data_IF_908442616533
#
_entry.id   IF_908442616533
#
_cell.length_a   1.000
_cell.length_b   1.000
_cell.length_c   1.000
_cell.angle_alpha   90.00
_cell.angle_beta   90.00
_cell.angle_gamma   90.00
#
_symmetry.space_group_name_H-M   'P 1'
#
loop_
_entity.id
_entity.type
_entity.pdbx_description
1 polymer ?
2 polymer ?
3 water ?
#
loop_
_entity_poly.entity_id
_entity_poly.type
_entity_poly.pdbx_seq_one_letter_code
_entity_poly.pdbx_strand_id
2 'polyribonucleotide' 'GGCGCUGCAUGUGGCAGUCUGCCUUUCUUUU' ?
#
# COMPACT_ATOMS: atom_id res chain seq x y z
N UNK A 29 8.43 9.14 5.37
CA UNK A 29 8.16 10.52 5.79
C UNK A 29 6.74 10.62 6.30
N UNK A 30 6.48 11.57 7.21
CA UNK A 30 5.14 11.79 7.75
C UNK A 30 4.26 12.35 6.65
N UNK A 31 4.82 13.25 5.80
CA UNK A 31 4.13 13.83 4.65
C UNK A 31 3.78 12.73 3.66
N UNK A 32 4.74 11.81 3.38
CA UNK A 32 4.58 10.67 2.46
C UNK A 32 3.30 9.95 2.80
N UNK A 33 3.09 9.67 4.11
CA UNK A 33 1.92 8.96 4.63
C UNK A 33 0.63 9.81 4.54
N UNK A 34 0.68 11.13 4.93
CA UNK A 34 -0.47 12.06 4.84
C UNK A 34 -1.00 12.05 3.39
N UNK A 35 -0.09 12.28 2.41
CA UNK A 35 -0.32 12.21 0.98
C UNK A 35 -0.92 10.85 0.56
N UNK A 36 -0.41 9.74 1.09
CA UNK A 36 -0.95 8.41 0.80
C UNK A 36 -2.41 8.25 1.34
N UNK A 37 -2.71 8.88 2.52
CA UNK A 37 -3.98 8.82 3.21
C UNK A 37 -5.07 9.69 2.63
N UNK A 38 -4.68 10.75 1.92
CA UNK A 38 -5.63 11.65 1.29
C UNK A 38 -6.08 10.89 0.05
N UNK A 39 -5.13 10.32 -0.67
CA UNK A 39 -5.37 9.56 -1.88
C UNK A 39 -6.19 8.32 -1.65
N UNK A 40 -6.06 7.64 -0.46
CA UNK A 40 -6.83 6.42 -0.09
C UNK A 40 -8.28 6.68 0.29
N UNK A 41 -8.55 7.89 0.79
CA UNK A 41 -9.88 8.37 1.20
C UNK A 41 -10.59 8.92 -0.02
N UNK A 42 -9.87 9.62 -0.91
CA UNK A 42 -10.52 10.17 -2.12
C UNK A 42 -10.78 9.08 -3.15
N UNK A 43 -9.84 8.10 -3.25
CA UNK A 43 -10.00 6.92 -4.12
C UNK A 43 -11.14 6.00 -3.52
N UNK A 44 -11.70 6.41 -2.36
CA UNK A 44 -12.80 5.74 -1.68
C UNK A 44 -14.11 6.48 -1.90
N UNK A 45 -14.16 7.78 -1.54
CA UNK A 45 -15.36 8.61 -1.66
C UNK A 45 -15.97 8.63 -3.06
N UNK A 46 -15.15 8.32 -4.09
CA UNK A 46 -15.50 8.24 -5.51
C UNK A 46 -15.48 6.80 -6.00
N UNK A 47 -14.85 5.93 -5.21
CA UNK A 47 -14.75 4.50 -5.48
C UNK A 47 -16.12 3.88 -5.52
N UNK A 48 -16.36 3.00 -6.50
CA UNK A 48 -17.63 2.31 -6.77
C UNK A 48 -18.56 2.22 -5.55
N UNK A 49 -18.27 1.27 -4.61
CA UNK A 49 -19.00 0.99 -3.37
C UNK A 49 -19.56 2.22 -2.66
N UNK A 50 -18.71 3.18 -2.19
CA UNK A 50 -19.22 4.38 -1.54
C UNK A 50 -20.15 5.21 -2.45
N UNK A 51 -19.85 5.34 -3.74
CA UNK A 51 -20.69 6.14 -4.59
C UNK A 51 -22.13 5.62 -4.75
N UNK A 52 -22.26 4.29 -4.77
CA UNK A 52 -23.53 3.57 -4.84
C UNK A 52 -24.37 3.76 -3.57
N UNK A 53 -23.73 3.83 -2.40
CA UNK A 53 -24.42 4.06 -1.13
C UNK A 53 -24.83 5.50 -0.88
N UNK A 54 -23.90 6.39 -0.42
CA UNK A 54 -24.19 7.81 -0.13
C UNK A 54 -24.71 8.66 -1.31
N UNK A 55 -25.83 9.37 -1.04
CA UNK A 55 -26.57 10.21 -1.97
C UNK A 55 -26.05 11.63 -2.12
N UNK A 56 -25.68 12.28 -1.01
CA UNK A 56 -25.17 13.68 -0.99
C UNK A 56 -24.15 13.97 -2.08
N UNK A 57 -23.02 13.25 -2.06
CA UNK A 57 -21.92 13.36 -3.02
C UNK A 57 -22.45 13.02 -4.45
N UNK A 58 -23.27 11.96 -4.57
CA UNK A 58 -23.89 11.54 -5.83
C UNK A 58 -24.82 12.63 -6.39
N UNK A 59 -25.42 13.45 -5.49
CA UNK A 59 -26.27 14.58 -5.84
C UNK A 59 -25.39 15.67 -6.45
N UNK A 60 -24.22 15.97 -5.81
CA UNK A 60 -23.25 16.96 -6.28
C UNK A 60 -22.71 16.70 -7.68
N UNK A 61 -22.35 15.43 -7.99
CA UNK A 61 -21.79 15.14 -9.31
C UNK A 61 -22.82 15.20 -10.42
N UNK A 62 -24.02 14.66 -10.17
CA UNK A 62 -25.11 14.67 -11.14
C UNK A 62 -25.63 16.10 -11.34
N UNK A 63 -25.78 16.86 -10.22
CA UNK A 63 -26.22 18.25 -10.24
C UNK A 63 -25.04 19.20 -10.54
N UNK A 64 -24.51 19.05 -11.78
CA UNK A 64 -23.42 19.75 -12.46
C UNK A 64 -23.33 19.14 -13.88
N UNK A 65 -23.60 17.81 -13.98
CA UNK A 65 -23.66 16.98 -15.19
C UNK A 65 -22.36 16.86 -16.02
N UNK A 66 -21.39 17.78 -15.77
CA UNK A 66 -20.07 17.78 -16.44
C UNK A 66 -19.07 16.86 -15.71
N UNK A 67 -19.56 16.23 -14.64
CA UNK A 67 -18.80 15.45 -13.67
C UNK A 67 -18.28 16.51 -12.73
N UNK A 68 -17.07 16.34 -12.19
CA UNK A 68 -16.37 17.33 -11.39
C UNK A 68 -16.59 18.12 -10.11
N UNK A 69 -16.92 17.75 -9.09
CA UNK A 69 -16.90 18.38 -7.78
C UNK A 69 -15.65 19.14 -7.29
N UNK A 70 -15.85 20.33 -6.72
CA UNK A 70 -14.74 21.15 -6.25
C UNK A 70 -14.02 20.50 -5.08
N UNK A 71 -12.69 20.61 -5.02
CA UNK A 71 -11.87 20.11 -3.91
C UNK A 71 -12.28 20.91 -2.66
N UNK A 72 -12.98 22.06 -2.85
CA UNK A 72 -13.56 22.95 -1.83
C UNK A 72 -14.51 22.13 -0.98
N UNK A 73 -15.38 21.38 -1.65
CA UNK A 73 -16.40 20.51 -1.11
C UNK A 73 -15.76 19.46 -0.22
N UNK A 74 -14.71 18.80 -0.73
CA UNK A 74 -13.98 17.79 0.02
C UNK A 74 -13.36 18.28 1.33
N UNK A 75 -12.83 19.52 1.35
CA UNK A 75 -12.21 20.11 2.56
C UNK A 75 -13.26 20.26 3.69
N UNK A 76 -14.54 20.43 3.32
CA UNK A 76 -15.64 20.54 4.27
C UNK A 76 -15.97 19.21 5.02
N UNK A 77 -15.56 18.02 4.47
CA UNK A 77 -15.82 16.71 5.11
C UNK A 77 -14.93 16.51 6.32
N UNK A 78 -15.48 15.87 7.37
CA UNK A 78 -14.84 15.62 8.67
C UNK A 78 -13.62 14.74 8.61
N UNK A 79 -13.56 13.79 7.65
CA UNK A 79 -12.40 12.91 7.52
C UNK A 79 -11.25 13.59 6.77
N UNK A 80 -11.59 14.57 5.92
CA UNK A 80 -10.56 15.32 5.20
C UNK A 80 -9.95 16.32 6.19
N UNK A 81 -10.80 17.04 6.97
CA UNK A 81 -10.44 18.04 8.00
C UNK A 81 -9.31 17.53 8.91
N UNK A 82 -9.36 16.24 9.30
CA UNK A 82 -8.36 15.59 10.13
C UNK A 82 -6.99 15.52 9.45
N UNK A 83 -6.93 15.46 8.11
CA UNK A 83 -5.67 15.37 7.34
C UNK A 83 -5.12 16.73 6.92
N UNK A 84 -5.86 17.45 6.04
CA UNK A 84 -5.46 18.75 5.48
C UNK A 84 -6.62 19.70 5.33
N UNK A 85 -6.30 21.00 5.26
CA UNK A 85 -7.24 22.11 5.01
C UNK A 85 -6.81 22.83 3.69
N UNK A 86 -5.62 22.42 3.17
CA UNK A 86 -5.01 22.90 1.93
C UNK A 86 -5.43 22.01 0.76
N UNK A 87 -5.99 22.60 -0.28
CA UNK A 87 -6.47 21.89 -1.45
C UNK A 87 -5.42 21.57 -2.49
N UNK A 88 -4.36 22.42 -2.60
CA UNK A 88 -3.27 22.24 -3.57
C UNK A 88 -2.49 20.97 -3.24
N UNK A 89 -2.43 20.64 -1.94
CA UNK A 89 -1.83 19.43 -1.37
C UNK A 89 -2.66 18.20 -1.76
N UNK A 90 -4.02 18.32 -1.73
CA UNK A 90 -4.96 17.26 -2.14
C UNK A 90 -4.73 16.97 -3.64
N UNK A 91 -4.55 18.02 -4.46
CA UNK A 91 -4.30 17.86 -5.90
C UNK A 91 -3.04 17.02 -6.13
N UNK A 92 -1.99 17.26 -5.33
CA UNK A 92 -0.72 16.54 -5.40
C UNK A 92 -0.94 15.06 -5.08
N UNK A 93 -1.76 14.77 -4.07
CA UNK A 93 -2.00 13.41 -3.64
C UNK A 93 -2.73 12.54 -4.66
N UNK A 94 -3.46 13.18 -5.58
CA UNK A 94 -4.27 12.52 -6.61
C UNK A 94 -3.69 12.50 -8.04
N UNK A 95 -2.38 12.78 -8.18
CA UNK A 95 -1.69 12.76 -9.47
C UNK A 95 -1.65 11.31 -9.95
N UNK A 96 -1.22 10.44 -9.03
CA UNK A 96 -1.18 8.99 -9.21
C UNK A 96 -2.44 8.48 -8.52
N UNK A 97 -3.46 8.10 -9.31
CA UNK A 97 -4.73 7.55 -8.83
C UNK A 97 -5.46 6.81 -9.92
N UNK A 98 -5.92 5.62 -9.63
CA UNK A 98 -6.63 4.83 -10.60
C UNK A 98 -7.94 5.48 -11.02
N UNK A 99 -8.63 6.04 -10.04
CA UNK A 99 -9.91 6.67 -10.25
C UNK A 99 -9.77 8.09 -9.87
N UNK A 100 -10.62 8.96 -10.37
CA UNK A 100 -10.56 10.34 -9.98
C UNK A 100 -9.43 11.06 -10.71
N UNK A 101 -9.79 12.02 -11.54
CA UNK A 101 -8.84 12.80 -12.31
C UNK A 101 -9.11 14.26 -12.07
N UNK A 102 -8.16 15.12 -12.41
CA UNK A 102 -8.27 16.56 -12.08
C UNK A 102 -8.65 17.65 -13.11
N UNK A 103 -8.13 17.58 -14.36
CA UNK A 103 -8.34 18.62 -15.41
C UNK A 103 -7.59 19.93 -15.11
N UNK A 104 -7.61 20.88 -16.09
CA UNK A 104 -6.97 22.21 -16.06
C UNK A 104 -7.60 22.92 -14.88
N UNK A 105 -6.79 23.22 -13.85
CA UNK A 105 -6.13 23.65 -12.59
C UNK A 105 -6.09 22.96 -11.20
N UNK A 106 -6.23 21.64 -11.07
CA UNK A 106 -6.14 21.02 -9.73
C UNK A 106 -7.05 21.66 -8.67
N UNK A 107 -8.30 21.83 -9.07
CA UNK A 107 -9.40 22.47 -8.35
C UNK A 107 -10.66 21.59 -8.26
N UNK A 108 -10.89 20.73 -9.27
CA UNK A 108 -12.05 19.84 -9.33
C UNK A 108 -11.67 18.39 -9.61
N UNK A 109 -12.40 17.42 -9.03
CA UNK A 109 -12.15 15.99 -9.27
C UNK A 109 -13.35 15.24 -9.85
N UNK A 110 -13.13 14.50 -10.95
CA UNK A 110 -14.16 13.69 -11.59
C UNK A 110 -13.76 12.22 -11.43
N UNK A 111 -14.73 11.28 -11.45
CA UNK A 111 -14.55 9.84 -11.30
C UNK A 111 -13.50 9.17 -12.20
N UNK A 112 -13.28 9.65 -13.46
CA UNK A 112 -12.30 9.08 -14.43
C UNK A 112 -12.73 7.78 -15.13
N UNK A 113 -13.84 7.18 -14.66
CA UNK A 113 -14.46 5.95 -15.19
C UNK A 113 -15.94 6.09 -14.77
N UNK A 114 -16.91 6.02 -15.71
CA UNK A 114 -18.31 6.27 -15.32
C UNK A 114 -18.91 5.24 -14.37
N UNK A 115 -19.87 5.68 -13.52
CA UNK A 115 -20.57 4.81 -12.56
C UNK A 115 -21.92 4.49 -13.16
N UNK A 116 -22.25 3.21 -13.17
CA UNK A 116 -23.50 2.75 -13.72
C UNK A 116 -24.40 2.03 -12.74
N UNK A 117 -24.77 0.79 -13.12
CA UNK A 117 -25.68 -0.11 -12.43
C UNK A 117 -25.16 -0.47 -11.04
N UNK A 118 -26.05 -0.48 -10.04
CA UNK A 118 -25.69 -0.88 -8.68
C UNK A 118 -25.63 -2.41 -8.67
N UNK A 119 -24.45 -2.99 -8.29
CA UNK A 119 -24.31 -4.47 -8.30
C UNK A 119 -25.25 -5.22 -7.38
N UNK A 120 -26.01 -6.19 -7.96
CA UNK A 120 -26.96 -7.03 -7.23
C UNK A 120 -26.25 -8.02 -6.32
N UNK A 121 -24.98 -8.34 -6.64
CA UNK A 121 -24.11 -9.23 -5.86
C UNK A 121 -23.78 -8.68 -4.47
N UNK A 122 -23.88 -7.35 -4.29
CA UNK A 122 -23.63 -6.59 -3.06
C UNK A 122 -23.99 -7.40 -1.81
N UNK A 123 -25.27 -7.81 -1.68
CA UNK A 123 -25.82 -8.61 -0.57
C UNK A 123 -25.01 -9.86 -0.23
N UNK A 124 -24.49 -10.56 -1.26
CA UNK A 124 -23.70 -11.77 -1.08
C UNK A 124 -22.28 -11.45 -0.57
N UNK A 125 -21.80 -10.23 -0.83
CA UNK A 125 -20.48 -9.77 -0.40
C UNK A 125 -20.52 -9.10 1.01
N UNK A 126 -21.65 -8.42 1.37
CA UNK A 126 -21.85 -7.79 2.68
C UNK A 126 -22.02 -8.86 3.76
N UNK A 127 -21.59 -8.55 4.99
CA UNK A 127 -21.65 -9.46 6.13
C UNK A 127 -22.22 -8.73 7.36
N UNK A 128 -23.28 -9.28 8.01
CA UNK A 128 -23.85 -8.73 9.25
C UNK A 128 -22.94 -9.16 10.41
N UNK A 129 -22.59 -8.22 11.30
CA UNK A 129 -21.75 -8.52 12.46
C UNK A 129 -22.21 -7.80 13.73
N UNK A 130 -22.41 -8.55 14.85
CA UNK A 130 -22.79 -7.98 16.16
C UNK A 130 -21.52 -7.61 16.91
N UNK A 131 -21.36 -6.31 17.19
CA UNK A 131 -20.16 -5.77 17.83
C UNK A 131 -20.24 -5.39 19.32
N UNK A 132 -19.03 -5.30 19.92
CA UNK A 132 -18.77 -4.92 21.29
C UNK A 132 -18.70 -3.38 21.42
N UNK A 133 -19.17 -2.79 22.55
CA UNK A 133 -19.14 -1.32 22.68
C UNK A 133 -17.72 -0.71 22.77
N UNK A 134 -17.55 0.61 22.57
CA UNK A 134 -18.60 1.58 22.26
C UNK A 134 -18.45 2.00 20.81
N UNK A 135 -19.37 1.48 19.93
CA UNK A 135 -19.43 1.65 18.46
C UNK A 135 -18.19 1.06 17.75
N UNK A 136 -17.07 0.91 18.51
CA UNK A 136 -15.74 0.42 18.15
C UNK A 136 -15.10 1.00 16.88
N UNK A 137 -15.85 1.84 16.13
CA UNK A 137 -15.45 2.55 14.90
C UNK A 137 -14.88 1.73 13.72
N UNK A 138 -14.65 2.42 12.58
CA UNK A 138 -14.12 1.85 11.37
C UNK A 138 -12.73 1.24 11.56
N UNK A 139 -11.89 1.86 12.42
CA UNK A 139 -10.52 1.40 12.71
C UNK A 139 -10.39 0.04 13.38
N UNK A 140 -11.41 -0.38 14.15
CA UNK A 140 -11.36 -1.69 14.78
C UNK A 140 -11.87 -2.75 13.80
N UNK A 141 -12.95 -2.43 13.06
CA UNK A 141 -13.53 -3.33 12.07
C UNK A 141 -12.56 -3.59 10.90
N UNK A 142 -11.83 -2.54 10.42
CA UNK A 142 -10.83 -2.70 9.36
C UNK A 142 -9.67 -3.61 9.78
N UNK A 143 -9.26 -3.50 11.07
CA UNK A 143 -8.19 -4.27 11.71
C UNK A 143 -8.52 -5.79 11.68
N UNK A 144 -9.58 -6.21 12.42
CA UNK A 144 -10.08 -7.59 12.57
C UNK A 144 -10.52 -8.25 11.23
N UNK A 145 -11.16 -7.49 10.33
CA UNK A 145 -11.69 -7.96 9.04
C UNK A 145 -10.79 -7.85 7.81
N UNK A 146 -9.68 -7.12 7.95
CA UNK A 146 -8.69 -7.01 6.87
C UNK A 146 -8.00 -8.35 6.64
N UNK A 147 -7.86 -9.13 7.74
CA UNK A 147 -7.28 -10.48 7.88
C UNK A 147 -7.90 -11.53 6.93
N UNK A 148 -9.11 -11.25 6.37
CA UNK A 148 -9.80 -12.15 5.45
C UNK A 148 -10.34 -11.49 4.15
N UNK A 149 -9.68 -10.43 3.71
CA UNK A 149 -10.04 -9.76 2.47
C UNK A 149 -10.13 -8.25 2.49
N UNK A 150 -9.88 -7.61 1.32
CA UNK A 150 -9.95 -6.16 1.15
C UNK A 150 -11.36 -5.61 1.37
N UNK A 151 -11.50 -4.92 2.52
CA UNK A 151 -12.72 -4.29 3.03
C UNK A 151 -13.05 -3.04 2.20
N UNK A 152 -14.11 -3.14 1.43
CA UNK A 152 -14.54 -2.09 0.50
C UNK A 152 -15.43 -1.04 1.16
N UNK A 153 -16.35 -1.48 2.00
CA UNK A 153 -17.27 -0.59 2.70
C UNK A 153 -17.63 -1.17 4.05
N UNK A 154 -17.69 -0.29 5.07
CA UNK A 154 -18.10 -0.61 6.42
C UNK A 154 -19.28 0.32 6.73
N UNK A 155 -20.34 -0.23 7.32
CA UNK A 155 -21.51 0.54 7.70
C UNK A 155 -21.81 0.31 9.17
N UNK A 156 -21.68 1.36 10.02
CA UNK A 156 -22.02 1.28 11.45
C UNK A 156 -23.31 2.12 11.62
N UNK A 157 -24.51 1.49 11.53
CA UNK A 157 -25.75 2.28 11.55
C UNK A 157 -26.09 2.87 12.88
N UNK A 158 -26.50 4.14 12.85
CA UNK A 158 -26.91 4.96 13.99
C UNK A 158 -28.35 5.39 13.80
N UNK A 159 -29.18 5.29 14.87
CA UNK A 159 -30.59 5.67 14.82
C UNK A 159 -30.74 7.13 14.46
N UNK A 160 -31.71 7.47 13.60
CA UNK A 160 -32.04 8.86 13.30
C UNK A 160 -32.64 9.37 14.62
N UNK A 161 -32.96 10.68 14.75
CA UNK A 161 -33.56 11.27 15.98
C UNK A 161 -32.20 11.07 16.68
N UNK A 162 -32.20 10.29 17.79
CA UNK A 162 -31.03 9.97 18.59
C UNK A 162 -29.85 9.19 18.02
N UNK A 163 -28.72 9.87 17.83
CA UNK A 163 -27.50 9.28 17.26
C UNK A 163 -26.86 8.20 18.11
N UNK A 164 -27.61 7.11 18.33
CA UNK A 164 -27.21 5.98 19.15
C UNK A 164 -26.82 4.80 18.26
N UNK A 165 -25.71 4.10 18.58
CA UNK A 165 -25.31 2.95 17.75
C UNK A 165 -26.23 1.75 17.98
N UNK A 166 -26.75 1.16 16.88
CA UNK A 166 -27.68 0.00 16.94
C UNK A 166 -27.02 -1.33 17.35
N UNK A 167 -25.74 -1.29 17.72
CA UNK A 167 -24.97 -2.45 18.20
C UNK A 167 -24.32 -3.33 17.16
N UNK A 168 -24.67 -3.10 15.87
CA UNK A 168 -24.13 -3.88 14.74
C UNK A 168 -23.37 -3.07 13.68
N UNK A 169 -22.80 -3.81 12.70
CA UNK A 169 -22.05 -3.31 11.56
C UNK A 169 -22.32 -4.18 10.33
N UNK A 170 -22.06 -3.62 9.15
CA UNK A 170 -22.17 -4.30 7.87
C UNK A 170 -20.82 -4.15 7.18
N UNK A 171 -20.12 -5.26 6.95
CA UNK A 171 -18.80 -5.22 6.31
C UNK A 171 -18.85 -5.83 4.91
N UNK A 172 -18.73 -4.98 3.88
CA UNK A 172 -18.73 -5.39 2.49
C UNK A 172 -17.30 -5.77 2.14
N UNK A 173 -17.12 -6.80 1.32
CA UNK A 173 -15.82 -7.28 0.86
C UNK A 173 -15.86 -7.38 -0.63
N UNK A 174 -14.73 -7.15 -1.32
CA UNK A 174 -14.77 -7.42 -2.75
C UNK A 174 -14.55 -8.89 -2.84
N UNK A 175 -15.25 -9.56 -3.75
CA UNK A 175 -15.26 -11.03 -3.92
C UNK A 175 -16.09 -11.73 -2.86
N UNK A 176 -17.13 -12.44 -3.32
CA UNK A 176 -18.04 -13.24 -2.51
C UNK A 176 -17.28 -14.36 -1.79
N UNK A 177 -16.03 -14.64 -2.23
CA UNK A 177 -15.11 -15.64 -1.70
C UNK A 177 -14.46 -15.11 -0.41
N UNK A 178 -14.22 -13.79 -0.36
CA UNK A 178 -13.66 -13.12 0.80
C UNK A 178 -14.73 -12.99 1.85
N UNK A 179 -16.00 -12.77 1.41
CA UNK A 179 -17.20 -12.65 2.25
C UNK A 179 -17.37 -13.88 3.13
N UNK A 180 -17.30 -15.08 2.53
CA UNK A 180 -17.40 -16.36 3.21
C UNK A 180 -16.24 -16.57 4.21
N UNK A 181 -15.02 -16.08 3.87
CA UNK A 181 -13.83 -16.17 4.73
C UNK A 181 -14.00 -15.38 6.06
N UNK A 182 -15.07 -14.56 6.15
CA UNK A 182 -15.46 -13.77 7.32
C UNK A 182 -16.59 -14.46 8.10
N UNK A 183 -17.57 -15.08 7.38
CA UNK A 183 -18.67 -15.83 8.01
C UNK A 183 -18.09 -17.17 8.54
N UNK A 184 -16.82 -17.45 8.19
CA UNK A 184 -16.06 -18.58 8.68
C UNK A 184 -15.54 -18.18 10.05
N UNK A 185 -15.12 -16.91 10.21
CA UNK A 185 -14.67 -16.33 11.48
C UNK A 185 -15.85 -16.23 12.48
N UNK A 186 -17.10 -16.29 11.96
CA UNK A 186 -18.35 -16.30 12.71
C UNK A 186 -18.41 -17.58 13.60
N UNK A 187 -17.81 -18.70 13.11
CA UNK A 187 -17.71 -20.00 13.81
C UNK A 187 -16.40 -20.16 14.59
N UNK A 188 -15.29 -19.53 14.12
CA UNK A 188 -13.96 -19.58 14.76
C UNK A 188 -13.96 -18.66 15.98
N UNK A 189 -12.87 -18.75 16.81
CA UNK A 189 -12.98 -18.31 18.21
C UNK A 189 -14.00 -17.19 18.37
N UNK B 29 -7.76 -6.43 -9.03
CA UNK B 29 -7.38 -7.26 -10.18
C UNK B 29 -6.10 -7.99 -9.86
N UNK B 30 -5.88 -9.15 -10.50
CA UNK B 30 -4.66 -9.92 -10.31
C UNK B 30 -3.49 -9.15 -10.94
N UNK B 31 -3.74 -8.51 -12.11
CA UNK B 31 -2.75 -7.67 -12.80
C UNK B 31 -2.39 -6.49 -11.90
N UNK B 32 -3.41 -5.83 -11.30
CA UNK B 32 -3.24 -4.68 -10.39
C UNK B 32 -2.18 -4.99 -9.36
N UNK B 33 -2.27 -6.20 -8.75
CA UNK B 33 -1.32 -6.68 -7.75
C UNK B 33 0.10 -6.98 -8.34
N UNK B 34 0.18 -7.57 -9.56
CA UNK B 34 1.45 -7.88 -10.26
C UNK B 34 2.21 -6.57 -10.60
N UNK B 35 1.48 -5.50 -10.94
CA UNK B 35 2.06 -4.19 -11.20
C UNK B 35 2.47 -3.54 -9.87
N UNK B 36 1.75 -3.86 -8.79
CA UNK B 36 1.99 -3.40 -7.42
C UNK B 36 3.29 -4.02 -6.87
N UNK B 37 3.55 -5.27 -7.27
CA UNK B 37 4.68 -6.10 -6.84
C UNK B 37 5.96 -5.91 -7.65
N UNK B 38 5.84 -5.49 -8.93
CA UNK B 38 7.00 -5.17 -9.75
C UNK B 38 7.55 -3.93 -9.04
N UNK B 39 6.73 -2.88 -9.00
CA UNK B 39 7.02 -1.58 -8.41
C UNK B 39 7.64 -1.65 -7.01
N UNK B 40 7.30 -2.68 -6.17
CA UNK B 40 7.90 -2.90 -4.83
C UNK B 40 9.38 -3.29 -5.02
N UNK B 41 9.62 -4.38 -5.79
CA UNK B 41 10.95 -4.91 -6.10
C UNK B 41 11.93 -3.88 -6.65
N UNK B 42 11.53 -3.09 -7.64
CA UNK B 42 12.46 -2.11 -8.20
C UNK B 42 12.69 -0.93 -7.22
N UNK B 43 11.62 -0.49 -6.49
CA UNK B 43 11.69 0.61 -5.52
C UNK B 43 12.56 0.11 -4.33
N UNK B 44 12.87 -1.21 -4.34
CA UNK B 44 13.74 -1.88 -3.38
C UNK B 44 15.17 -2.00 -3.91
N UNK B 45 15.36 -2.70 -5.05
CA UNK B 45 16.68 -2.92 -5.68
C UNK B 45 17.48 -1.63 -5.87
N UNK B 46 16.78 -0.47 -5.98
CA UNK B 46 17.32 0.89 -6.16
C UNK B 46 17.20 1.71 -4.88
N UNK B 47 16.35 1.24 -3.98
CA UNK B 47 16.10 1.86 -2.70
C UNK B 47 17.36 1.86 -1.88
N UNK B 48 17.66 3.02 -1.23
CA UNK B 48 18.85 3.27 -0.39
C UNK B 48 19.53 1.98 0.14
N UNK B 49 18.94 1.36 1.21
CA UNK B 49 19.40 0.14 1.88
C UNK B 49 19.99 -0.93 0.96
N UNK B 50 19.22 -1.49 0.00
CA UNK B 50 19.77 -2.50 -0.90
C UNK B 50 20.94 -1.97 -1.74
N UNK B 51 20.88 -0.71 -2.20
CA UNK B 51 21.97 -0.21 -3.03
C UNK B 51 23.33 -0.12 -2.31
N UNK B 52 23.28 0.21 -1.00
CA UNK B 52 24.42 0.27 -0.10
C UNK B 52 25.06 -1.10 0.13
N UNK B 53 24.23 -2.17 0.23
CA UNK B 53 24.72 -3.52 0.42
C UNK B 53 25.26 -4.18 -0.86
N UNK B 54 24.40 -4.72 -1.77
CA UNK B 54 24.83 -5.36 -3.04
C UNK B 54 25.66 -4.49 -4.01
N UNK B 55 26.80 -5.06 -4.46
CA UNK B 55 27.79 -4.43 -5.33
C UNK B 55 27.48 -4.52 -6.82
N UNK B 56 27.06 -5.72 -7.31
CA UNK B 56 26.76 -5.99 -8.72
C UNK B 56 25.97 -4.89 -9.40
N UNK B 57 24.74 -4.61 -8.89
CA UNK B 57 23.84 -3.58 -9.39
C UNK B 57 24.51 -2.19 -9.30
N UNK B 58 25.16 -1.88 -8.15
CA UNK B 58 25.86 -0.62 -7.91
C UNK B 58 27.02 -0.44 -8.91
N UNK B 59 27.60 -1.58 -9.37
CA UNK B 59 28.67 -1.59 -10.39
C UNK B 59 28.07 -1.17 -11.74
N UNK B 60 26.87 -1.74 -12.09
CA UNK B 60 26.15 -1.42 -13.33
C UNK B 60 25.78 0.06 -13.46
N UNK B 61 25.32 0.70 -12.38
CA UNK B 61 24.93 2.12 -12.44
C UNK B 61 26.13 3.03 -12.57
N UNK B 62 27.21 2.74 -11.84
CA UNK B 62 28.46 3.51 -11.87
C UNK B 62 29.16 3.31 -13.24
N UNK B 63 29.49 2.05 -13.58
CA UNK B 63 30.17 1.71 -14.83
C UNK B 63 29.23 1.77 -16.04
N UNK B 64 28.79 3.00 -16.32
CA UNK B 64 27.91 3.35 -17.42
C UNK B 64 27.87 4.87 -17.44
N UNK B 65 26.81 5.42 -18.02
CA UNK B 65 26.62 6.87 -18.11
C UNK B 65 26.18 7.46 -16.78
N UNK B 66 25.62 8.66 -16.83
CA UNK B 66 25.09 9.32 -15.65
C UNK B 66 23.81 8.66 -15.14
N UNK B 67 23.95 7.41 -14.71
CA UNK B 67 22.85 6.60 -14.23
C UNK B 67 22.33 5.70 -15.33
N UNK B 68 21.14 5.15 -15.13
CA UNK B 68 20.43 4.24 -16.05
C UNK B 68 21.02 2.85 -16.25
N UNK B 69 20.20 1.86 -15.92
CA UNK B 69 20.46 0.46 -16.17
C UNK B 69 19.27 -0.03 -17.00
N UNK B 70 19.52 -0.89 -17.99
CA UNK B 70 18.46 -1.39 -18.86
C UNK B 70 17.48 -2.27 -18.09
N UNK B 71 16.18 -2.17 -18.42
CA UNK B 71 15.13 -3.02 -17.83
C UNK B 71 15.42 -4.46 -18.27
N UNK B 72 16.30 -4.64 -19.29
CA UNK B 72 16.82 -5.91 -19.82
C UNK B 72 17.49 -6.67 -18.68
N UNK B 73 18.36 -5.94 -17.95
CA UNK B 73 19.14 -6.41 -16.83
C UNK B 73 18.21 -6.92 -15.75
N UNK B 74 17.18 -6.15 -15.39
CA UNK B 74 16.21 -6.52 -14.38
C UNK B 74 15.44 -7.82 -14.69
N UNK B 75 15.09 -8.06 -15.98
CA UNK B 75 14.37 -9.28 -16.40
C UNK B 75 15.22 -10.54 -16.13
N UNK B 76 16.56 -10.39 -16.13
CA UNK B 76 17.49 -11.48 -15.86
C UNK B 76 17.52 -11.94 -14.38
N UNK B 77 17.08 -11.07 -13.42
CA UNK B 77 17.03 -11.41 -11.99
C UNK B 77 15.94 -12.43 -11.68
N UNK B 78 16.21 -13.32 -10.73
CA UNK B 78 15.31 -14.41 -10.34
C UNK B 78 14.00 -13.95 -9.76
N UNK B 79 13.96 -12.78 -9.10
CA UNK B 79 12.75 -12.24 -8.49
C UNK B 79 11.85 -11.58 -9.50
N UNK B 80 12.42 -11.08 -10.59
CA UNK B 80 11.64 -10.45 -11.65
C UNK B 80 11.06 -11.53 -12.56
N UNK B 81 11.84 -12.60 -12.82
CA UNK B 81 11.47 -13.76 -13.63
C UNK B 81 10.12 -14.34 -13.16
N UNK B 82 9.94 -14.42 -11.81
CA UNK B 82 8.72 -14.92 -11.19
C UNK B 82 7.49 -14.05 -11.51
N UNK B 83 7.67 -12.74 -11.75
CA UNK B 83 6.55 -11.83 -12.05
C UNK B 83 6.25 -11.69 -13.55
N UNK B 84 7.21 -11.14 -14.32
CA UNK B 84 7.06 -10.85 -15.75
C UNK B 84 8.37 -11.07 -16.49
N UNK B 85 8.25 -11.25 -17.83
CA UNK B 85 9.35 -11.38 -18.78
C UNK B 85 9.28 -10.22 -19.80
N UNK B 86 8.15 -9.47 -19.74
CA UNK B 86 7.85 -8.29 -20.55
C UNK B 86 8.34 -7.02 -19.83
N UNK B 87 9.14 -6.24 -20.53
CA UNK B 87 9.71 -5.01 -19.99
C UNK B 87 8.82 -3.79 -20.10
N UNK B 88 7.92 -3.74 -21.11
CA UNK B 88 7.00 -2.62 -21.35
C UNK B 88 6.01 -2.52 -20.20
N UNK B 89 5.66 -3.70 -19.61
CA UNK B 89 4.81 -3.89 -18.45
C UNK B 89 5.50 -3.33 -17.20
N UNK B 90 6.84 -3.59 -17.05
CA UNK B 90 7.68 -3.08 -15.96
C UNK B 90 7.69 -1.53 -16.04
N UNK B 91 7.83 -0.97 -17.25
CA UNK B 91 7.80 0.48 -17.44
C UNK B 91 6.50 1.09 -16.90
N UNK B 92 5.36 0.42 -17.15
CA UNK B 92 4.05 0.84 -16.69
C UNK B 92 3.99 0.84 -15.17
N UNK B 93 4.58 -0.17 -14.53
CA UNK B 93 4.55 -0.31 -13.09
C UNK B 93 5.33 0.79 -12.34
N UNK B 94 6.30 1.41 -13.02
CA UNK B 94 7.17 2.44 -12.45
C UNK B 94 6.86 3.89 -12.84
N UNK B 95 5.65 4.16 -13.40
CA UNK B 95 5.23 5.52 -13.79
C UNK B 95 5.06 6.33 -12.51
N UNK B 96 4.35 5.72 -11.55
CA UNK B 96 4.14 6.26 -10.22
C UNK B 96 5.15 5.54 -9.34
N UNK B 97 6.24 6.26 -8.96
CA UNK B 97 7.31 5.72 -8.09
C UNK B 97 8.11 6.84 -7.48
N UNK B 98 8.37 6.73 -6.15
CA UNK B 98 9.13 7.72 -5.39
C UNK B 98 10.59 7.73 -5.81
N UNK B 99 11.25 6.56 -5.75
CA UNK B 99 12.68 6.50 -6.04
C UNK B 99 13.03 5.60 -7.23
N UNK B 100 12.98 6.19 -8.43
CA UNK B 100 13.30 5.51 -9.69
C UNK B 100 12.74 6.43 -10.75
N UNK B 101 13.10 6.23 -12.01
CA UNK B 101 12.59 7.12 -13.06
C UNK B 101 12.97 6.51 -14.42
N UNK B 102 12.29 6.87 -15.54
CA UNK B 102 12.54 6.19 -16.82
C UNK B 102 12.53 7.53 -17.61
N UNK B 103 13.33 7.49 -18.65
CA UNK B 103 13.65 8.57 -19.49
C UNK B 103 12.85 8.75 -20.75
N UNK B 104 13.23 8.10 -21.82
CA UNK B 104 12.45 8.30 -22.99
C UNK B 104 11.89 6.99 -23.40
N UNK B 105 12.33 6.01 -23.60
CA UNK B 105 11.57 4.83 -23.93
C UNK B 105 10.72 3.63 -23.30
N UNK B 106 10.98 3.88 -21.88
CA UNK B 106 10.62 2.95 -20.81
C UNK B 106 11.54 1.74 -20.88
N UNK B 107 12.77 2.02 -21.30
CA UNK B 107 13.81 1.02 -21.52
C UNK B 107 14.89 1.00 -20.42
N UNK B 108 15.17 2.17 -19.80
CA UNK B 108 16.19 2.32 -18.75
C UNK B 108 15.66 2.96 -17.46
N UNK B 109 16.16 2.52 -16.29
CA UNK B 109 15.77 3.10 -15.01
C UNK B 109 16.93 3.67 -14.20
N UNK B 110 16.82 4.93 -13.77
CA UNK B 110 17.81 5.59 -12.96
C UNK B 110 17.20 5.85 -11.58
N UNK B 111 18.04 5.94 -10.52
CA UNK B 111 17.64 6.17 -9.14
C UNK B 111 16.68 7.34 -8.86
N UNK B 112 16.75 8.46 -9.64
CA UNK B 112 15.90 9.66 -9.46
C UNK B 112 16.27 10.58 -8.28
N UNK B 113 17.22 10.15 -7.45
CA UNK B 113 17.85 10.90 -6.37
C UNK B 113 19.21 10.21 -6.14
N UNK B 114 20.34 10.95 -6.20
CA UNK B 114 21.66 10.31 -6.11
C UNK B 114 21.94 9.59 -4.77
N UNK B 115 22.76 8.52 -4.80
CA UNK B 115 23.14 7.76 -3.61
C UNK B 115 24.52 8.21 -3.19
N UNK B 116 24.66 8.50 -1.91
CA UNK B 116 25.92 8.96 -1.35
C UNK B 116 26.48 8.09 -0.24
N UNK B 117 26.74 8.74 0.91
CA UNK B 117 27.34 8.16 2.11
C UNK B 117 26.51 7.01 2.69
N UNK B 118 27.20 5.94 3.11
CA UNK B 118 26.54 4.79 3.72
C UNK B 118 26.22 5.15 5.17
N UNK B 119 24.93 5.10 5.58
CA UNK B 119 24.56 5.50 6.96
C UNK B 119 25.19 4.66 8.08
N UNK B 120 25.86 5.36 9.03
CA UNK B 120 26.52 4.75 10.18
C UNK B 120 25.50 4.21 11.18
N UNK B 121 24.27 4.77 11.16
CA UNK B 121 23.15 4.38 12.00
C UNK B 121 22.66 2.95 11.73
N UNK B 122 22.95 2.42 10.51
CA UNK B 122 22.61 1.09 10.03
C UNK B 122 22.57 0.05 11.15
N UNK B 123 23.72 -0.15 11.85
CA UNK B 123 23.91 -1.09 12.96
C UNK B 123 22.85 -0.98 14.07
N UNK B 124 22.42 0.26 14.38
CA UNK B 124 21.41 0.51 15.41
C UNK B 124 20.02 0.14 14.94
N UNK B 125 19.80 0.14 13.60
CA UNK B 125 18.52 -0.21 12.98
C UNK B 125 18.41 -1.72 12.69
N UNK B 126 19.54 -2.41 12.37
CA UNK B 126 19.60 -3.85 12.11
C UNK B 126 19.37 -4.63 13.41
N UNK B 127 18.76 -5.81 13.32
CA UNK B 127 18.44 -6.66 14.47
C UNK B 127 18.84 -8.12 14.17
N UNK B 128 19.65 -8.76 15.07
CA UNK B 128 20.03 -10.17 14.94
C UNK B 128 18.85 -11.01 15.43
N UNK B 129 18.49 -12.06 14.70
CA UNK B 129 17.39 -12.95 15.07
C UNK B 129 17.68 -14.43 14.76
N UNK B 130 17.55 -15.33 15.78
CA UNK B 130 17.73 -16.78 15.62
C UNK B 130 16.42 -17.39 15.19
N UNK B 131 16.40 -17.98 13.97
CA UNK B 131 15.21 -18.53 13.34
C UNK B 131 15.02 -20.05 13.35
N UNK B 132 13.75 -20.44 13.15
CA UNK B 132 13.26 -21.81 13.05
C UNK B 132 13.43 -22.35 11.61
N UNK B 133 13.74 -23.66 11.43
CA UNK B 133 13.94 -24.20 10.07
C UNK B 133 12.67 -24.20 9.18
N UNK B 134 12.79 -24.36 7.85
CA UNK B 134 14.05 -24.48 7.11
C UNK B 134 14.28 -23.19 6.33
N UNK B 135 15.24 -22.36 6.81
CA UNK B 135 15.63 -21.02 6.32
C UNK B 135 14.47 -20.00 6.42
N UNK B 136 13.21 -20.51 6.50
CA UNK B 136 11.92 -19.83 6.58
C UNK B 136 11.66 -18.68 5.60
N UNK B 137 12.68 -18.31 4.80
CA UNK B 137 12.66 -17.26 3.74
C UNK B 137 12.22 -15.84 4.14
N UNK B 138 12.34 -14.90 3.19
CA UNK B 138 11.98 -13.50 3.36
C UNK B 138 10.51 -13.30 3.71
N UNK B 139 9.60 -14.14 3.17
CA UNK B 139 8.16 -14.07 3.39
C UNK B 139 7.75 -14.17 4.85
N UNK B 140 8.26 -15.19 5.58
CA UNK B 140 7.96 -15.41 7.00
C UNK B 140 8.50 -14.29 7.86
N UNK B 141 9.79 -13.93 7.64
CA UNK B 141 10.48 -12.84 8.35
C UNK B 141 9.75 -11.51 8.16
N UNK B 142 9.31 -11.19 6.91
CA UNK B 142 8.56 -9.98 6.56
C UNK B 142 7.20 -9.91 7.29
N UNK B 143 6.51 -11.06 7.35
CA UNK B 143 5.19 -11.23 7.98
C UNK B 143 5.23 -10.86 9.49
N UNK B 144 5.99 -11.65 10.28
CA UNK B 144 6.20 -11.50 11.73
C UNK B 144 6.80 -10.15 12.18
N UNK B 145 7.75 -9.60 11.40
CA UNK B 145 8.44 -8.34 11.71
C UNK B 145 7.84 -7.05 11.12
N UNK B 146 6.87 -7.17 10.23
CA UNK B 146 6.17 -6.01 9.68
C UNK B 146 5.32 -5.35 10.76
N UNK B 147 4.82 -6.17 11.71
CA UNK B 147 4.01 -5.87 12.91
C UNK B 147 4.63 -4.78 13.83
N UNK B 148 5.97 -4.54 13.72
CA UNK B 148 6.69 -3.55 14.52
C UNK B 148 7.58 -2.57 13.73
N UNK B 149 7.23 -2.32 12.48
CA UNK B 149 7.95 -1.35 11.65
C UNK B 149 8.27 -1.77 10.23
N UNK B 150 8.36 -0.77 9.32
CA UNK B 150 8.69 -1.00 7.91
C UNK B 150 10.08 -1.58 7.71
N UNK B 151 10.09 -2.87 7.33
CA UNK B 151 11.26 -3.72 7.07
C UNK B 151 11.95 -3.30 5.77
N UNK B 152 13.13 -2.69 5.91
CA UNK B 152 13.88 -2.14 4.79
C UNK B 152 14.77 -3.16 4.10
N UNK B 153 15.43 -4.01 4.89
CA UNK B 153 16.32 -5.03 4.38
C UNK B 153 16.30 -6.25 5.28
N UNK B 154 16.31 -7.43 4.68
CA UNK B 154 16.41 -8.71 5.37
C UNK B 154 17.63 -9.41 4.81
N UNK B 155 18.43 -10.00 5.70
CA UNK B 155 19.61 -10.74 5.31
C UNK B 155 19.57 -12.14 5.93
N UNK B 156 19.46 -13.20 5.09
CA UNK B 156 19.49 -14.59 5.57
C UNK B 156 20.83 -15.17 5.08
N UNK B 157 21.90 -15.11 5.92
CA UNK B 157 23.22 -15.53 5.45
C UNK B 157 23.37 -17.02 5.28
N UNK B 158 23.96 -17.39 4.13
CA UNK B 158 24.26 -18.76 3.69
C UNK B 158 25.76 -18.90 3.53
N UNK B 159 26.33 -20.03 4.02
CA UNK B 159 27.76 -20.29 3.92
C UNK B 159 28.19 -20.35 2.47
N UNK B 160 29.34 -19.76 2.13
CA UNK B 160 29.93 -19.88 0.80
C UNK B 160 30.33 -21.38 0.73
N UNK B 161 30.81 -21.89 -0.43
CA UNK B 161 31.23 -23.30 -0.58
C UNK B 161 29.76 -23.72 -0.48
N UNK B 162 29.44 -24.58 0.50
CA UNK B 162 28.10 -25.08 0.78
C UNK B 162 26.95 -24.15 1.16
N UNK B 163 25.98 -23.98 0.25
CA UNK B 163 24.83 -23.09 0.44
C UNK B 163 23.88 -23.53 1.54
N UNK B 164 24.40 -23.56 2.77
CA UNK B 164 23.69 -23.99 3.97
C UNK B 164 23.31 -22.76 4.81
N UNK B 165 22.06 -22.72 5.33
CA UNK B 165 21.66 -21.57 6.14
C UNK B 165 22.30 -21.60 7.54
N UNK B 166 22.85 -20.44 7.97
CA UNK B 166 23.54 -20.24 9.26
C UNK B 166 22.60 -20.24 10.49
N UNK B 167 21.31 -20.50 10.27
CA UNK B 167 20.30 -20.55 11.31
C UNK B 167 19.75 -19.20 11.76
N UNK B 168 20.39 -18.08 11.31
CA UNK B 168 19.99 -16.72 11.67
C UNK B 168 19.60 -15.80 10.50
N UNK B 169 19.13 -14.59 10.85
CA UNK B 169 18.71 -13.52 9.96
C UNK B 169 19.06 -12.16 10.56
N UNK B 170 19.15 -11.14 9.71
CA UNK B 170 19.41 -9.75 10.09
C UNK B 170 18.28 -8.93 9.50
N UNK B 171 17.44 -8.31 10.35
CA UNK B 171 16.30 -7.51 9.89
C UNK B 171 16.56 -6.03 10.16
N UNK B 172 16.89 -5.26 9.11
CA UNK B 172 17.17 -3.83 9.23
C UNK B 172 15.86 -3.09 9.11
N UNK B 173 15.48 -2.37 10.17
CA UNK B 173 14.22 -1.61 10.24
C UNK B 173 14.44 -0.17 9.84
N UNK B 174 13.58 0.72 10.37
CA UNK B 174 13.68 2.15 10.20
C UNK B 174 13.52 2.90 11.54
N UNK B 175 13.86 4.21 11.54
CA UNK B 175 13.78 5.14 12.69
C UNK B 175 14.58 4.79 13.98
N UNK B 176 15.22 3.60 14.03
CA UNK B 176 15.91 3.04 15.21
C UNK B 176 14.90 2.74 16.33
N UNK B 177 13.71 3.34 16.23
CA UNK B 177 12.60 3.16 17.17
C UNK B 177 11.93 1.84 16.82
N UNK B 178 11.69 1.59 15.51
CA UNK B 178 11.09 0.36 15.01
C UNK B 178 12.00 -0.81 15.37
N UNK B 179 13.33 -0.56 15.34
CA UNK B 179 14.36 -1.55 15.67
C UNK B 179 14.16 -2.07 17.09
N UNK B 180 14.00 -1.14 18.06
CA UNK B 180 13.78 -1.47 19.46
C UNK B 180 12.47 -2.22 19.70
N UNK B 181 11.41 -1.88 18.93
CA UNK B 181 10.08 -2.51 19.01
C UNK B 181 10.12 -3.99 18.60
N UNK B 182 11.27 -4.44 18.04
CA UNK B 182 11.55 -5.82 17.64
C UNK B 182 12.41 -6.53 18.68
N UNK B 183 13.40 -5.81 19.28
CA UNK B 183 14.26 -6.35 20.36
C UNK B 183 13.43 -6.43 21.65
N UNK B 184 12.20 -5.86 21.60
CA UNK B 184 11.21 -5.92 22.66
C UNK B 184 10.54 -7.29 22.53
N UNK B 185 10.28 -7.71 21.28
CA UNK B 185 9.70 -9.01 20.95
C UNK B 185 10.70 -10.15 21.30
N UNK B 186 11.99 -9.81 21.45
CA UNK B 186 13.10 -10.69 21.86
C UNK B 186 12.82 -11.21 23.30
N UNK B 187 12.18 -10.36 24.15
CA UNK B 187 11.80 -10.67 25.54
C UNK B 187 10.36 -11.22 25.66
N UNK B 188 9.50 -10.89 24.67
CA UNK B 188 8.11 -11.35 24.56
C UNK B 188 8.14 -12.84 24.14
N UNK B 189 6.74 -13.36 25.05
CA UNK B 189 6.70 -14.82 25.23
C UNK B 189 7.43 -15.56 24.11
#
# INVERSE_FOLDING_TARGET
METESGNQEKVMEEESTEKKKEVEKKKRSRVKQVLADIAKQVDFWFGDANLHKDRFLREQIEKSRDGYVDISLLVSFNKMKKLTTDGKLIARALRSSAVVELDLEGTRIRRKKPLGERPKDEDERTVYVELLPKNVNHSWIERVFGKCGNVVYISIPHYKSTGDPKGFAFVEFETKEQAAKAIEFLNNPPEEAPRKPGIFPKTVKNKP
METESGNQEKVMEEESTEKKKEVEKKKRSRVKQVLADIAKQVDFWFGDANLHKDRFLREQIEKSRDGYVDISLLVSFNKMKKLTTDGKLIARALRSSAVVELDLEGTRIRRKKPLGERPKDEDERTVYVELLPKNVNHSWIERVFGKCGNVVYISIPHYKSTGDPKGFAFVEFETKEQAAKAIEFLNNPPEEAPRKPGIFPKTVKNKP
#
